data_IF_116391842417
#
_entry.id   IF_116391842417
#
_cell.length_a   1.000
_cell.length_b   1.000
_cell.length_c   1.000
_cell.angle_alpha   90.00
_cell.angle_beta   90.00
_cell.angle_gamma   90.00
#
_symmetry.space_group_name_H-M   'P 1'
#
loop_
_entity.id
_entity.type
_entity.pdbx_description
1 polymer ?
#
# COMPACT_ATOMS: atom_id res chain seq x y z
N UNK A 1 25.61 -13.34 16.56
CA UNK A 1 24.65 -13.48 15.06
C UNK A 1 23.86 -12.01 15.51
N UNK A 2 24.04 -11.18 14.66
CA UNK A 2 23.01 -10.31 14.85
C UNK A 2 21.18 -10.53 14.08
N UNK A 3 20.56 -10.34 14.61
CA UNK A 3 19.03 -9.91 14.92
C UNK A 3 18.25 -8.82 14.18
N UNK A 4 17.54 -8.87 13.35
CA UNK A 4 16.70 -7.34 12.58
C UNK A 4 15.39 -8.09 13.11
N UNK A 5 14.38 -6.92 14.01
CA UNK A 5 13.31 -6.80 14.36
C UNK A 5 12.78 -5.37 14.21
N UNK A 6 11.42 -5.87 13.43
CA UNK A 6 10.81 -4.30 12.87
C UNK A 6 9.52 -4.97 13.13
N UNK A 7 8.75 -3.53 13.31
CA UNK A 7 7.30 -3.63 13.37
C UNK A 7 6.33 -3.82 12.06
N UNK A 8 5.45 -4.26 11.73
CA UNK A 8 4.49 -4.64 10.67
C UNK A 8 4.08 -3.49 9.59
N UNK A 9 4.15 -2.56 10.39
CA UNK A 9 3.53 -0.88 9.82
C UNK A 9 1.82 -0.84 10.44
N UNK A 10 1.61 -0.12 9.91
CA UNK A 10 0.59 0.43 10.56
C UNK A 10 -0.98 1.03 9.48
N UNK A 11 -0.91 -0.14 8.93
CA UNK A 11 -1.29 0.48 7.36
C UNK A 11 -2.71 -0.98 7.14
N UNK A 12 -2.88 -1.06 8.24
CA UNK A 12 -3.93 -2.44 8.11
C UNK A 12 -5.44 -2.27 7.80
N UNK A 13 -5.67 -1.04 8.19
CA UNK A 13 -7.09 -0.82 8.39
C UNK A 13 -6.75 1.39 7.36
N UNK A 14 -5.83 1.43 7.02
CA UNK A 14 -5.54 2.68 6.47
C UNK A 14 -5.77 3.19 5.26
N UNK A 15 -6.75 2.22 4.18
CA UNK A 15 -7.26 2.42 3.35
C UNK A 15 -6.24 1.80 2.12
N UNK A 16 -4.95 2.32 2.24
CA UNK A 16 -4.19 2.49 1.60
C UNK A 16 -3.59 1.31 0.06
N UNK A 17 -4.26 0.21 0.65
CA UNK A 17 -4.17 -0.90 -0.16
C UNK A 17 -5.20 -1.20 -0.97
N UNK A 18 -5.53 -2.13 -2.11
CA UNK A 18 -6.54 -2.43 -2.69
C UNK A 18 -5.91 -3.47 -3.58
N UNK A 19 -7.21 -4.75 -3.99
CA UNK A 19 -6.40 -5.98 -4.93
C UNK A 19 -7.53 -6.50 -5.75
N UNK A 20 -7.14 -7.29 -6.75
CA UNK A 20 -8.13 -8.11 -7.48
C UNK A 20 -7.88 -9.02 -8.21
N UNK A 21 -8.40 -9.17 -9.36
CA UNK A 21 -7.96 -10.58 -10.54
C UNK A 21 -9.04 -10.01 -11.54
N UNK A 22 -7.95 -9.92 -13.09
CA UNK A 22 -7.95 -9.35 -14.14
C UNK A 22 -8.76 -10.54 -15.19
N UNK A 23 -9.69 -10.02 -15.74
CA UNK A 23 -10.09 -11.04 -16.75
C UNK A 23 -10.14 -9.97 -18.05
N UNK A 24 -9.84 -11.01 -19.04
CA UNK A 24 -10.14 -10.85 -20.75
C UNK A 24 -11.29 -9.97 -21.21
N UNK A 25 -11.09 -9.03 -21.64
CA UNK A 25 -12.71 -8.21 -22.31
C UNK A 25 -13.78 -7.60 -20.67
N UNK A 26 -13.13 -7.43 -19.67
CA UNK A 26 -13.60 -7.45 -18.38
C UNK A 26 -12.96 -6.18 -17.42
N UNK A 27 -13.56 -4.80 -17.73
CA UNK A 27 -12.78 -4.07 -17.06
C UNK A 27 -12.75 -3.80 -15.62
N UNK A 28 -11.95 -3.42 -14.76
CA UNK A 28 -11.72 -3.41 -13.28
C UNK A 28 -12.18 -1.78 -12.34
N UNK A 29 -12.76 -1.47 -12.42
CA UNK A 29 -12.88 -0.31 -11.66
C UNK A 29 -12.27 -0.09 -10.05
N UNK A 30 -11.31 0.77 -10.25
CA UNK A 30 -11.08 1.16 -8.49
C UNK A 30 -11.34 2.63 -8.58
N UNK A 31 -12.12 3.25 -6.95
CA UNK A 31 -12.24 4.18 -6.97
C UNK A 31 -11.38 4.55 -5.77
N UNK A 32 -10.83 5.97 -6.14
CA UNK A 32 -9.80 6.38 -5.46
C UNK A 32 -10.36 7.85 -4.76
N UNK A 33 -10.56 7.70 -3.64
CA UNK A 33 -10.97 9.26 -2.72
C UNK A 33 -9.34 10.00 -2.51
N UNK A 34 -9.71 11.13 -3.13
CA UNK A 34 -8.42 12.12 -2.68
C UNK A 34 -9.14 13.29 -2.02
N UNK A 35 -8.35 13.87 -0.76
CA UNK A 35 -9.49 14.34 0.32
C UNK A 35 -8.69 16.01 -0.36
N UNK A 36 -9.29 17.13 0.46
CA UNK A 36 -8.94 18.28 -0.31
C UNK A 36 -7.31 18.51 0.60
N UNK A 37 -6.84 19.92 -0.33
CA UNK A 37 -5.33 19.85 -0.10
C UNK A 37 -4.11 18.78 -0.01
N UNK A 38 -4.60 17.74 -1.24
CA UNK A 38 -3.39 17.30 -1.39
C UNK A 38 -2.29 17.58 -2.52
N UNK A 39 -1.15 17.89 -2.11
CA UNK A 39 -0.05 18.92 -2.98
C UNK A 39 0.41 17.51 -3.60
N UNK A 40 0.51 16.63 -3.56
CA UNK A 40 0.62 15.60 -4.48
C UNK A 40 0.52 13.70 -4.14
N UNK A 41 0.36 12.87 -5.07
CA UNK A 41 -0.37 11.40 -4.53
C UNK A 41 0.18 10.54 -5.69
N UNK A 42 0.75 9.44 -5.34
CA UNK A 42 0.91 8.61 -6.51
C UNK A 42 0.67 6.90 -5.97
N UNK A 43 0.37 6.65 -6.91
CA UNK A 43 -0.70 5.06 -7.25
C UNK A 43 0.80 4.25 -7.40
N UNK A 44 0.75 3.23 -7.12
CA UNK A 44 1.37 1.92 -7.61
C UNK A 44 0.60 0.75 -7.64
N UNK A 45 0.75 0.30 -9.17
CA UNK A 45 -0.21 -0.62 -9.21
C UNK A 45 1.17 -1.71 -9.51
N UNK A 46 0.84 -3.13 -9.20
CA UNK A 46 1.32 -3.80 -9.67
C UNK A 46 0.89 -4.95 -10.55
N UNK A 47 1.73 -5.78 -11.49
CA UNK A 47 0.76 -6.75 -12.19
C UNK A 47 1.46 -7.59 -12.79
N UNK A 48 1.13 -9.08 -13.18
CA UNK A 48 2.56 -9.44 -13.97
C UNK A 48 2.77 -9.06 -15.58
N UNK A 49 4.35 -9.28 -15.94
CA UNK A 49 4.94 -8.48 -17.21
C UNK A 49 4.51 -9.17 -18.53
N UNK A 50 3.29 -10.69 -18.19
CA UNK A 50 2.69 -11.32 -19.20
C UNK A 50 1.69 -10.81 -19.79
N UNK A 51 0.73 -9.93 -18.29
CA UNK A 51 -0.69 -9.65 -18.58
C UNK A 51 -0.63 -8.16 -19.41
N UNK A 52 -0.94 -8.22 -20.35
CA UNK A 52 -1.42 -6.71 -20.72
C UNK A 52 -2.13 -5.84 -20.27
N UNK A 53 -2.53 -4.35 -19.74
CA UNK A 53 -3.19 -3.79 -18.86
C UNK A 53 -2.76 -2.73 -19.69
N UNK A 54 -4.02 -1.73 -20.56
CA UNK A 54 -4.18 -0.61 -19.90
C UNK A 54 -4.67 0.28 -19.32
N UNK A 55 -4.61 1.42 -18.92
CA UNK A 55 -5.57 2.33 -17.94
C UNK A 55 -6.12 3.46 -18.52
N UNK A 56 -7.26 3.73 -17.63
CA UNK A 56 -7.79 5.11 -17.88
C UNK A 56 -8.22 5.74 -16.65
N UNK A 57 -7.83 7.03 -16.38
CA UNK A 57 -7.85 7.19 -15.30
C UNK A 57 -9.20 8.71 -15.08
N UNK A 58 -10.08 8.58 -14.46
CA UNK A 58 -11.14 10.15 -14.90
C UNK A 58 -11.37 10.95 -13.57
N UNK A 59 -11.37 12.11 -13.44
CA UNK A 59 -11.34 13.04 -12.41
C UNK A 59 -12.47 12.69 -11.89
N UNK A 60 -12.97 13.49 -10.73
CA UNK A 60 -14.35 13.77 -10.09
C UNK A 60 -15.44 14.76 -10.89
N UNK A 61 -15.01 15.17 -11.73
CA UNK A 61 -15.30 16.02 -12.58
C UNK A 61 -16.06 15.31 -13.92
N UNK A 62 -15.83 13.98 -13.88
CA UNK A 62 -15.48 13.08 -15.08
C UNK A 62 -15.15 13.58 -16.59
N UNK A 63 -13.88 14.13 -16.70
CA UNK A 63 -12.68 14.21 -17.52
C UNK A 63 -11.99 13.27 -17.72
N UNK A 64 -11.81 12.61 -18.71
CA UNK A 64 -11.00 11.37 -18.96
C UNK A 64 -9.94 11.20 -19.80
N UNK A 65 -8.85 10.77 -19.23
CA UNK A 65 -7.23 10.31 -19.40
C UNK A 65 -7.53 10.26 -21.05
N UNK A 66 -8.65 9.18 -21.68
CA UNK A 66 -8.74 8.04 -22.48
C UNK A 66 -7.52 6.93 -22.09
N UNK A 67 -7.44 6.12 -22.96
CA UNK A 67 -6.63 4.65 -22.41
C UNK A 67 -5.02 4.80 -22.99
N UNK A 68 -4.69 4.25 -21.94
CA UNK A 68 -3.36 4.63 -22.21
C UNK A 68 -2.58 3.25 -21.73
N UNK A 69 -1.90 2.88 -22.97
CA UNK A 69 -1.47 1.64 -23.15
C UNK A 69 0.04 2.12 -22.75
N UNK A 70 0.45 0.70 -22.95
CA UNK A 70 2.12 0.52 -22.08
C UNK A 70 3.11 1.04 -23.24
N UNK A 71 3.88 2.01 -22.89
CA UNK A 71 4.96 2.35 -23.33
C UNK A 71 6.31 2.67 -22.84
N UNK A 72 7.19 2.72 -23.29
CA UNK A 72 8.80 3.61 -22.55
C UNK A 72 8.95 4.26 -22.32
N UNK A 73 9.21 4.56 -21.29
CA UNK A 73 9.49 6.22 -20.87
C UNK A 73 8.36 6.58 -19.67
N UNK A 74 8.66 7.94 -19.25
CA UNK A 74 7.26 8.58 -18.98
C UNK A 74 6.08 9.22 -19.96
N UNK A 75 4.95 8.62 -19.91
CA UNK A 75 3.59 9.24 -20.03
C UNK A 75 2.99 10.68 -19.60
N UNK A 76 3.09 11.73 -19.69
CA UNK A 76 2.28 12.48 -19.43
C UNK A 76 1.34 13.36 -20.04
N UNK A 77 -0.10 12.97 -19.18
CA UNK A 77 -1.68 12.97 -19.42
C UNK A 77 -2.23 14.61 -18.99
N UNK A 78 -2.80 14.92 -18.96
CA UNK A 78 -3.39 16.34 -18.56
C UNK A 78 -5.04 15.54 -18.02
N UNK A 79 -5.38 15.48 -16.92
CA UNK A 79 -6.88 15.29 -16.77
C UNK A 79 -7.67 15.96 -15.85
N UNK A 80 -8.45 17.45 -16.10
CA UNK A 80 -8.80 18.12 -15.74
C UNK A 80 -7.77 19.32 -14.97
N UNK A 81 -7.97 20.04 -13.97
CA UNK A 81 -6.74 20.79 -13.62
C UNK A 81 -5.69 19.82 -12.77
N UNK A 82 -5.32 18.40 -13.23
CA UNK A 82 -4.54 17.42 -12.29
C UNK A 82 -3.71 17.40 -13.58
N UNK A 83 -2.26 16.83 -14.19
CA UNK A 83 -1.04 16.25 -14.59
C UNK A 83 -0.92 15.32 -13.80
N UNK A 84 -0.75 14.29 -15.12
CA UNK A 84 -0.47 12.62 -14.34
C UNK A 84 0.53 12.43 -15.04
N UNK A 85 1.75 11.76 -14.33
CA UNK A 85 2.80 10.95 -14.67
C UNK A 85 3.20 9.46 -14.71
N UNK A 86 2.71 9.04 -15.80
CA UNK A 86 2.72 6.94 -16.08
C UNK A 86 3.82 6.73 -16.08
N UNK A 87 4.16 5.71 -15.85
CA UNK A 87 5.72 5.00 -15.72
C UNK A 87 5.11 3.36 -16.31
N UNK A 88 5.27 3.00 -16.94
CA UNK A 88 5.16 1.31 -17.07
C UNK A 88 6.70 0.67 -16.65
N UNK A 89 6.68 0.18 -15.72
CA UNK A 89 8.29 -0.40 -15.57
C UNK A 89 8.84 -1.43 -16.06
N UNK A 90 10.01 -1.32 -16.50
CA UNK A 90 11.07 -1.75 -17.09
C UNK A 90 10.88 -3.68 -16.97
N UNK A 91 11.08 -4.93 -17.35
CA UNK A 91 11.47 -5.61 -17.08
C UNK A 91 12.71 -6.01 -15.62
N UNK A 92 12.66 -6.68 -14.73
CA UNK A 92 13.90 -6.96 -14.11
C UNK A 92 13.92 -8.04 -13.84
N UNK A 93 15.48 -8.59 -13.78
CA UNK A 93 15.63 -9.92 -13.34
C UNK A 93 15.14 -10.78 -11.99
N UNK A 94 14.93 -10.16 -11.47
CA UNK A 94 14.84 -10.46 -10.06
C UNK A 94 13.28 -10.33 -10.05
N UNK A 95 12.37 -9.96 -10.43
CA UNK A 95 10.90 -9.99 -10.89
C UNK A 95 10.25 -10.29 -11.61
N UNK A 96 9.29 -11.05 -11.85
CA UNK A 96 8.21 -11.41 -12.79
C UNK A 96 7.10 -10.15 -13.07
N UNK A 97 7.06 -9.41 -11.70
CA UNK A 97 5.83 -8.60 -11.68
C UNK A 97 6.49 -7.10 -11.93
N UNK A 98 5.44 -6.15 -12.73
CA UNK A 98 5.48 -4.89 -13.20
C UNK A 98 5.32 -4.06 -12.75
N UNK A 99 5.70 -2.84 -12.60
CA UNK A 99 5.05 -1.96 -11.73
C UNK A 99 4.72 -1.03 -12.35
N UNK A 100 3.38 -0.09 -12.72
CA UNK A 100 2.56 0.92 -13.28
C UNK A 100 3.03 1.66 -11.95
N UNK A 101 3.63 2.96 -12.17
CA UNK A 101 3.59 4.00 -11.54
C UNK A 101 2.97 5.18 -11.96
N UNK A 102 1.93 5.69 -10.99
CA UNK A 102 1.09 6.79 -11.56
C UNK A 102 0.98 7.87 -10.61
N UNK A 103 1.74 9.10 -10.58
CA UNK A 103 2.21 10.52 -9.84
C UNK A 103 0.94 11.37 -10.54
N UNK A 104 0.15 11.71 -9.33
CA UNK A 104 -0.53 12.93 -9.66
C UNK A 104 0.12 14.17 -9.36
N UNK A 105 0.06 14.94 -9.94
CA UNK A 105 0.77 16.32 -10.01
C UNK A 105 -0.38 17.59 -10.07
N UNK A 106 -1.08 18.67 -8.72
CA UNK A 106 -1.48 19.88 -9.46
C UNK A 106 -0.71 20.66 -10.21
N UNK A 107 -1.91 21.63 -11.43
CA UNK A 107 -1.43 22.32 -12.24
C UNK A 107 -1.68 23.50 -11.16
N UNK A 108 -2.54 23.68 -10.04
CA UNK A 108 -2.40 25.01 -9.19
C UNK A 108 -1.49 24.31 -8.18
N UNK A 109 -2.05 24.62 -7.11
CA UNK A 109 -1.74 24.40 -5.49
C UNK A 109 -1.86 22.65 -5.06
N UNK A 110 -3.25 22.40 -5.32
CA UNK A 110 -4.06 20.86 -5.01
C UNK A 110 -4.45 20.19 -6.17
N UNK A 111 -4.29 18.82 -5.93
CA UNK A 111 -5.11 18.02 -6.67
C UNK A 111 -6.27 17.74 -6.73
N UNK A 112 -7.34 17.42 -7.83
CA UNK A 112 -9.12 17.84 -7.91
C UNK A 112 -9.55 17.09 -6.93
N UNK A 113 -9.88 17.39 -5.73
CA UNK A 113 -10.33 16.73 -4.42
C UNK A 113 -11.86 15.89 -5.17
N UNK A 114 -11.99 14.51 -4.25
CA UNK A 114 -13.14 14.03 -4.67
C UNK A 114 -13.05 13.00 -5.13
N UNK A 115 -13.54 11.82 -5.67
CA UNK A 115 -13.74 9.89 -5.84
C UNK A 115 -12.87 10.44 -7.31
N UNK A 116 -12.01 10.17 -7.94
CA UNK A 116 -11.29 9.53 -9.19
C UNK A 116 -11.49 7.66 -9.13
N UNK A 117 -11.70 8.30 -10.48
CA UNK A 117 -11.69 6.43 -11.04
C UNK A 117 -10.71 6.17 -11.98
N UNK A 118 -10.38 4.88 -11.69
CA UNK A 118 -9.18 3.94 -12.18
C UNK A 118 -9.71 2.98 -12.76
N UNK A 119 -9.58 2.71 -13.94
CA UNK A 119 -9.52 1.80 -14.97
C UNK A 119 -8.79 0.89 -15.49
N UNK A 120 -8.70 -0.49 -14.95
CA UNK A 120 -7.99 -1.10 -15.49
C UNK A 120 -8.16 -2.02 -16.51
N UNK A 121 -7.87 -1.79 -17.71
CA UNK A 121 -8.37 -2.41 -19.24
C UNK A 121 -7.65 -3.54 -19.65
N UNK A 122 -7.79 -4.61 -19.61
CA UNK A 122 -7.10 -6.16 -19.27
C UNK A 122 -7.47 -6.42 -21.55
N UNK A 123 -6.37 -6.64 -21.65
CA UNK A 123 -5.62 -7.13 -22.99
C UNK A 123 -5.60 -8.52 -22.78
N UNK A 124 -4.44 -9.56 -23.35
CA UNK A 124 -4.64 -10.58 -23.27
C UNK A 124 -4.01 -10.91 -21.40
N UNK A 125 -4.56 -11.96 -21.04
CA UNK A 125 -4.00 -11.90 -19.46
C UNK A 125 -4.06 -13.36 -19.39
N UNK A 126 -3.16 -13.67 -18.08
CA UNK A 126 -1.74 -14.97 -18.24
C UNK A 126 -2.15 -14.97 -16.25
N UNK A 127 -1.35 -14.41 -15.67
CA UNK A 127 -1.20 -14.72 -14.07
C UNK A 127 -2.62 -14.17 -13.51
N UNK A 128 -3.14 -13.03 -14.26
CA UNK A 128 -4.66 -12.70 -13.88
C UNK A 128 -4.29 -11.42 -12.31
N UNK A 129 -3.11 -11.72 -11.44
CA UNK A 129 -3.47 -11.04 -10.14
C UNK A 129 -2.84 -9.56 -10.33
N UNK A 130 -3.04 -8.72 -9.88
CA UNK A 130 -2.91 -6.96 -9.58
C UNK A 130 -3.20 -6.80 -8.47
N UNK A 131 -2.21 -5.86 -7.59
CA UNK A 131 -2.32 -5.30 -6.74
C UNK A 131 -1.91 -3.99 -6.60
N UNK A 132 -2.50 -2.68 -5.53
CA UNK A 132 -2.26 -1.34 -5.98
C UNK A 132 -2.07 -0.64 -4.42
N UNK A 133 -1.14 0.19 -4.00
CA UNK A 133 -0.86 0.74 -2.99
C UNK A 133 -1.14 2.38 -2.87
N UNK A 134 -0.78 2.92 -2.20
CA UNK A 134 -1.14 4.40 -1.86
C UNK A 134 0.20 4.07 -1.09
N UNK A 135 0.52 5.67 -0.84
CA UNK A 135 1.78 5.88 0.04
C UNK A 135 1.23 5.66 1.07
N UNK A 136 2.37 5.33 2.61
CA UNK A 136 1.64 5.18 4.06
C UNK A 136 0.65 6.60 4.15
N UNK A 137 -0.52 6.25 5.16
CA UNK A 137 -1.22 7.23 5.79
C UNK A 137 -1.00 8.85 6.51
N UNK A 138 0.60 8.32 6.45
CA UNK A 138 1.24 9.65 6.99
C UNK A 138 1.68 10.55 6.58
N UNK A 139 1.84 10.14 5.17
CA UNK A 139 2.02 11.38 4.05
C UNK A 139 0.81 11.64 3.03
N UNK A 140 -0.28 11.03 3.29
CA UNK A 140 -1.57 11.64 2.82
C UNK A 140 -2.59 12.31 3.85
N UNK A 141 -3.22 12.93 3.30
CA UNK A 141 -4.23 13.73 4.37
C UNK A 141 -5.58 12.71 4.68
N UNK A 142 -5.87 13.11 5.67
CA UNK A 142 -6.72 12.00 6.19
C UNK A 142 -8.20 12.56 5.04
N UNK A 143 -8.79 11.12 5.15
CA UNK A 143 -9.90 10.36 3.48
C UNK A 143 -9.11 10.13 2.09
N UNK A 144 -7.85 10.57 2.02
CA UNK A 144 -7.10 10.35 1.02
C UNK A 144 -7.14 8.10 1.57
N UNK A 145 -8.11 7.45 -0.11
CA UNK A 145 -8.17 6.28 0.34
C UNK A 145 -8.79 5.43 -0.61
N UNK A 146 -8.31 4.04 -0.97
CA UNK A 146 -9.47 3.35 -1.46
C UNK A 146 -10.68 3.13 -1.11
N UNK A 147 -11.78 3.59 -1.90
CA UNK A 147 -13.16 3.22 -1.32
C UNK A 147 -13.68 1.71 -1.04
N UNK A 148 -12.82 0.56 -2.10
CA UNK A 148 -12.53 -0.72 -1.45
C UNK A 148 -11.75 -1.43 -1.43
N UNK A 149 -11.00 -1.17 0.06
CA UNK A 149 -9.51 -1.27 0.41
C UNK A 149 -9.51 -3.08 0.94
N UNK A 150 -7.79 -3.28 0.86
CA UNK A 150 -7.94 -4.99 1.26
C UNK A 150 -6.97 -4.25 2.27
N UNK A 151 -7.26 -5.51 3.51
CA UNK A 151 -6.40 -5.16 4.68
C UNK A 151 -5.20 -6.55 4.73
N UNK A 152 -4.99 -6.93 3.65
CA UNK A 152 -4.33 -8.04 3.57
C UNK A 152 -2.77 -7.35 2.76
N UNK A 153 -1.78 -7.75 2.59
CA UNK A 153 -0.65 -7.24 1.96
C UNK A 153 0.04 -5.82 2.29
N UNK A 154 -0.13 -5.61 3.87
CA UNK A 154 -0.23 -3.80 4.18
C UNK A 154 1.07 -3.61 5.17
N UNK A 155 1.73 -4.56 5.01
CA UNK A 155 3.16 -4.81 5.68
C UNK A 155 4.02 -3.70 4.93
N UNK A 156 4.79 -2.96 5.83
CA UNK A 156 5.56 -1.96 5.39
C UNK A 156 7.28 -2.34 5.55
N UNK A 157 8.00 -1.53 4.71
CA UNK A 157 9.38 -1.67 4.74
C UNK A 157 9.92 -1.58 5.85
N UNK A 158 11.25 -1.98 6.47
CA UNK A 158 11.73 -3.02 6.27
C UNK A 158 11.03 -4.45 6.52
N UNK A 159 9.86 -4.62 6.93
CA UNK A 159 9.14 -5.78 7.46
C UNK A 159 8.87 -6.80 7.04
N UNK A 160 8.93 -6.53 5.01
CA UNK A 160 8.75 -7.40 4.17
C UNK A 160 9.85 -8.63 3.79
N UNK A 161 11.05 -7.94 4.32
CA UNK A 161 12.44 -9.13 4.12
C UNK A 161 12.46 -10.24 4.98
N UNK A 162 12.68 -11.46 4.09
CA UNK A 162 12.61 -12.26 4.86
C UNK A 162 13.36 -13.15 6.30
N UNK A 163 14.59 -12.47 6.00
CA UNK A 163 15.57 -12.19 7.69
C UNK A 163 14.97 -11.39 8.24
N UNK A 164 14.20 -10.36 8.58
CA UNK A 164 13.65 -10.07 9.70
C UNK A 164 13.22 -10.55 10.47
N UNK A 165 12.47 -10.72 11.53
CA UNK A 165 11.84 -10.82 12.07
C UNK A 165 10.64 -9.69 12.46
N UNK A 166 9.48 -10.05 11.87
CA UNK A 166 8.16 -9.14 11.79
C UNK A 166 7.13 -9.24 12.60
N UNK A 167 7.04 -7.93 13.23
CA UNK A 167 6.19 -8.03 15.17
C UNK A 167 5.15 -7.31 14.46
N UNK A 168 3.66 -7.85 14.94
CA UNK A 168 2.42 -7.26 14.67
C UNK A 168 1.77 -6.81 16.38
N UNK A 169 0.93 -6.22 16.08
CA UNK A 169 0.49 -5.49 17.49
C UNK A 169 -0.98 -6.32 17.42
N UNK A 170 -1.12 -6.55 18.89
CA UNK A 170 -2.07 -6.56 19.34
C UNK A 170 -2.87 -5.95 20.62
N UNK A 171 -4.02 -5.95 21.02
CA UNK A 171 -4.54 -5.13 22.38
C UNK A 171 -4.40 -6.58 23.54
N UNK A 172 -3.63 -6.04 24.45
CA UNK A 172 -3.63 -7.05 25.64
C UNK A 172 -3.90 -7.03 26.78
N UNK A 173 -5.50 -6.03 26.62
CA UNK A 173 -6.45 -6.52 27.34
C UNK A 173 -7.64 -7.11 26.44
N UNK A 174 -8.00 -7.19 25.09
CA UNK A 174 -9.28 -7.96 25.02
C UNK A 174 -8.75 -9.21 23.80
N UNK A 175 -7.21 -9.09 24.29
CA UNK A 175 -6.56 -10.25 22.98
C UNK A 175 -6.86 -9.96 21.58
N UNK A 176 -7.09 -9.35 21.22
CA UNK A 176 -7.67 -9.17 19.39
C UNK A 176 -6.57 -8.71 19.06
N UNK A 177 -6.62 -8.88 17.58
CA UNK A 177 -5.47 -8.40 16.42
C UNK A 177 -5.34 -6.84 16.23
N UNK A 178 -4.41 -5.92 16.42
CA UNK A 178 -5.16 -4.79 16.23
C UNK A 178 -5.35 -4.40 14.78
N UNK A 179 -6.28 -3.33 14.34
CA UNK A 179 -6.86 -3.01 13.36
C UNK A 179 -5.34 -2.81 11.91
N UNK A 180 -5.59 -1.52 13.12
CA UNK A 180 -4.08 -0.77 12.20
C UNK A 180 -2.52 -1.78 11.69
N UNK A 181 -2.82 -2.97 12.73
CA UNK A 181 -1.29 -3.59 12.32
C UNK A 181 -0.98 -4.58 11.17
N UNK A 182 -0.11 -4.07 10.28
CA UNK A 182 0.21 -4.39 9.00
C UNK A 182 0.04 -6.06 8.50
N UNK A 183 -0.33 -6.05 7.72
CA UNK A 183 -0.99 -8.09 7.83
C UNK A 183 0.07 -8.47 6.60
N UNK A 184 -0.05 -10.06 6.21
CA UNK A 184 0.58 -10.46 4.99
C UNK A 184 -0.36 -10.60 4.28
N UNK A 185 -0.19 -11.44 2.87
CA UNK A 185 -0.65 -11.28 1.86
C UNK A 185 -1.98 -12.45 2.37
N UNK A 186 -3.21 -12.57 2.16
CA UNK A 186 -4.23 -13.38 2.33
C UNK A 186 -3.97 -14.94 1.49
N UNK A 187 -3.33 -15.15 0.77
CA UNK A 187 -3.29 -16.37 0.68
C UNK A 187 -1.69 -17.21 0.82
N UNK A 188 -1.16 -17.72 1.18
CA UNK A 188 0.43 -18.16 0.98
C UNK A 188 0.69 -18.02 -0.69
N UNK A 189 1.68 -17.32 -0.96
CA UNK A 189 2.22 -17.63 -2.21
C UNK A 189 2.63 -19.24 -2.56
N UNK A 190 2.02 -19.45 -3.72
CA UNK A 190 2.69 -21.09 -4.62
C UNK A 190 4.16 -21.07 -4.46
N UNK A 191 5.10 -20.07 -3.93
CA UNK A 191 6.27 -19.87 -4.13
C UNK A 191 7.36 -20.22 -2.97
N UNK A 192 6.62 -20.74 -1.57
CA UNK A 192 7.53 -21.09 -0.62
C UNK A 192 7.97 -19.56 0.59
N UNK A 193 7.51 -18.68 0.61
CA UNK A 193 7.54 -17.36 1.07
C UNK A 193 7.33 -17.66 2.40
N UNK A 194 8.31 -17.18 3.44
CA UNK A 194 7.65 -17.17 4.76
C UNK A 194 6.55 -16.41 5.30
N UNK A 195 5.57 -16.90 5.60
CA UNK A 195 4.33 -16.19 6.64
C UNK A 195 4.96 -15.12 7.23
N UNK A 196 4.01 -13.37 6.98
CA UNK A 196 4.57 -12.66 7.10
C UNK A 196 2.98 -11.58 8.18
N UNK A 197 3.37 -11.39 9.56
CA UNK A 197 4.09 -10.79 10.37
C UNK A 197 4.64 -12.48 11.11
N UNK A 198 5.38 -12.58 11.55
CA UNK A 198 6.34 -13.69 12.15
C UNK A 198 5.70 -14.19 13.81
N UNK A 199 5.18 -13.12 14.54
CA UNK A 199 4.73 -12.95 15.70
C UNK A 199 4.15 -11.83 16.34
N UNK A 200 3.53 -11.90 17.24
CA UNK A 200 2.26 -10.46 17.94
C UNK A 200 3.06 -9.81 19.25
N UNK A 201 3.08 -9.22 19.22
CA UNK A 201 3.17 -8.67 20.60
C UNK A 201 2.32 -7.01 21.16
N UNK A 202 2.19 -6.63 22.74
CA UNK A 202 1.31 -5.70 22.90
C UNK A 202 1.44 -4.39 22.10
N UNK A 203 0.67 -3.72 21.39
CA UNK A 203 0.75 -2.69 20.76
C UNK A 203 -0.45 -1.59 20.99
N UNK A 204 -1.21 -2.09 21.86
CA UNK A 204 -2.35 -1.12 22.38
C UNK A 204 -2.39 -0.38 23.33
N UNK A 205 -2.22 0.64 23.61
CA UNK A 205 -2.12 1.77 24.95
C UNK A 205 -0.74 1.37 25.74
N UNK A 206 0.04 0.97 25.44
CA UNK A 206 1.62 0.81 26.16
C UNK A 206 2.04 1.85 26.72
N UNK A 207 2.13 1.90 28.04
CA UNK A 207 3.37 2.49 28.99
C UNK A 207 4.28 2.75 28.83
N UNK A 208 4.91 4.16 28.37
CA UNK A 208 6.44 3.95 27.54
C UNK A 208 6.72 5.23 28.10
N UNK A 209 8.28 5.80 28.21
CA UNK A 209 8.97 7.03 28.47
C UNK A 209 8.21 8.46 27.22
N UNK A 210 7.34 9.47 27.87
CA UNK A 210 7.19 10.41 27.01
C UNK A 210 8.13 11.70 26.96
N UNK A 211 7.95 12.56 25.95
CA UNK A 211 8.91 13.52 25.57
C UNK A 211 8.58 14.48 26.70
N UNK A 212 9.60 15.19 27.05
CA UNK A 212 9.65 16.29 28.23
C UNK A 212 9.41 15.05 29.85
N UNK A 213 9.54 13.66 29.57
CA UNK A 213 9.38 13.60 31.13
C UNK A 213 7.90 12.69 31.37
N UNK A 214 8.48 11.79 32.26
CA UNK A 214 6.79 10.94 32.50
C UNK A 214 6.85 9.84 31.66
N UNK A 215 5.56 9.42 31.95
CA UNK A 215 5.07 8.43 31.16
C UNK A 215 3.94 8.31 30.32
N UNK A 216 3.47 8.08 29.23
CA UNK A 216 2.36 8.09 28.38
C UNK A 216 1.61 6.94 28.13
N UNK A 217 0.78 6.38 27.68
CA UNK A 217 0.26 5.59 26.29
C UNK A 217 0.27 5.76 24.85
N UNK A 218 0.65 4.79 24.46
CA UNK A 218 1.29 4.96 22.60
C UNK A 218 0.24 3.41 22.47
N UNK A 219 0.52 3.86 21.00
CA UNK A 219 -0.62 2.51 20.26
C UNK A 219 0.31 2.71 19.14
N UNK A 220 0.73 1.36 18.55
CA UNK A 220 1.81 0.92 16.88
C UNK A 220 2.72 0.44 17.17
N UNK A 221 2.34 -0.36 16.00
CA UNK A 221 3.51 -1.60 15.46
C UNK A 221 5.13 -1.22 16.59
N UNK A 222 5.30 -0.06 16.38
CA UNK A 222 6.75 0.58 17.11
C UNK A 222 6.90 0.25 18.17
N UNK A 223 5.77 -0.10 19.09
CA UNK A 223 5.50 0.07 20.60
C UNK A 223 5.26 -1.81 20.76
N UNK A 224 5.08 -2.48 19.94
CA UNK A 224 5.22 -3.82 19.80
C UNK A 224 6.27 -4.46 19.86
N UNK A 225 7.33 -4.11 18.53
CA UNK A 225 8.53 -4.51 18.50
C UNK A 225 9.33 -4.65 19.60
N UNK A 226 9.55 -3.32 20.75
CA UNK A 226 10.72 -3.61 21.97
C UNK A 226 10.26 -4.65 22.74
N UNK A 227 8.88 -5.07 22.75
CA UNK A 227 8.77 -6.24 23.43
C UNK A 227 9.57 -7.64 22.78
N UNK A 228 9.79 -7.43 22.00
CA UNK A 228 10.09 -8.79 21.11
C UNK A 228 11.76 -8.86 21.07
N UNK A 229 12.10 -7.19 20.55
CA UNK A 229 13.82 -7.14 21.27
C UNK A 229 14.44 -7.61 22.23
N UNK A 230 13.82 -7.08 23.48
CA UNK A 230 14.04 -6.98 24.64
C UNK A 230 13.79 -8.97 25.02
N UNK A 231 13.19 -9.21 24.96
CA UNK A 231 13.13 -10.71 24.71
C UNK A 231 13.88 -11.82 23.77
N UNK A 232 14.38 -11.36 22.34
CA UNK A 232 15.77 -11.57 21.83
C UNK A 232 16.94 -11.32 22.94
N UNK A 233 16.97 -10.31 23.35
CA UNK A 233 18.13 -9.76 24.28
C UNK A 233 18.36 -10.43 25.42
N UNK A 234 17.10 -11.25 26.01
CA UNK A 234 17.18 -11.88 27.45
C UNK A 234 18.09 -13.82 26.92
N UNK A 235 17.61 -14.18 25.38
CA UNK A 235 17.93 -15.61 24.90
C UNK A 235 19.40 -15.63 24.29
#
# INVERSE_FOLDING_TARGET
>A
RNAFIAGSGNEGDAGGHTSGTLSEGTEQVIELSVAPFETGLNVQLWKSYVDEVAIMLIDPSGNASGRIDERTGIQRITVGETELLIYYGEPKPYSVRQEIYITFLPESNFITPGVWTIRLVPGKIVDKSWQMWLPAQSALNVGTAFLKPDSATTLTIPSTASLVITVAAYDALTFSYADFSGRGPAQMYEGGGVPKPDLAAPGVRVTAPATGGGYAEFTGTSFATPFVTGSAALL
#
